data_IF_841971337501
#
_entry.id   IF_841971337501
#
_cell.length_a   1.000
_cell.length_b   1.000
_cell.length_c   1.000
_cell.angle_alpha   90.00
_cell.angle_beta   90.00
_cell.angle_gamma   90.00
#
_symmetry.space_group_name_H-M   'P 1'
#
loop_
_entity.id
_entity.type
_entity.pdbx_description
1 polymer ?
#
# COMPACT_ATOMS: atom_id res chain seq x y z
N UNK A 1 21.85 19.54 -7.44
CA UNK A 1 20.58 19.01 -7.89
C UNK A 1 20.74 18.06 -8.84
N UNK A 2 20.54 16.57 -8.64
CA UNK A 2 21.19 15.86 -9.08
C UNK A 2 19.68 15.43 -9.63
N UNK A 3 20.04 14.76 -10.94
CA UNK A 3 18.43 13.97 -11.79
C UNK A 3 19.21 12.78 -11.88
N UNK A 4 18.42 11.82 -11.43
CA UNK A 4 17.84 10.48 -11.58
C UNK A 4 17.54 9.99 -12.91
N UNK A 5 18.18 9.55 -13.46
CA UNK A 5 18.17 8.86 -15.21
C UNK A 5 16.67 7.95 -14.61
N UNK A 6 15.80 7.93 -16.24
CA UNK A 6 14.65 7.01 -16.02
C UNK A 6 14.83 5.85 -15.76
N UNK A 7 13.91 5.04 -14.91
CA UNK A 7 13.99 4.08 -14.79
C UNK A 7 13.34 3.27 -15.43
N UNK A 8 14.21 2.30 -16.64
CA UNK A 8 13.93 1.25 -17.47
C UNK A 8 13.25 0.42 -16.64
N UNK A 9 12.27 -0.40 -16.51
CA UNK A 9 12.05 -2.07 -15.91
C UNK A 9 12.30 -3.15 -16.83
N UNK A 10 12.80 -3.71 -16.38
CA UNK A 10 13.10 -5.14 -17.35
C UNK A 10 12.00 -6.00 -17.21
N UNK A 11 11.55 -6.00 -18.92
CA UNK A 11 10.83 -6.59 -19.55
C UNK A 11 11.39 -7.87 -19.66
N UNK A 12 10.49 -9.10 -18.32
CA UNK A 12 11.45 -10.85 -18.85
C UNK A 12 10.42 -11.48 -19.83
N UNK A 13 11.09 -11.95 -20.35
CA UNK A 13 10.25 -12.69 -21.59
C UNK A 13 10.47 -14.18 -21.30
N UNK A 14 9.07 -14.92 -20.62
CA UNK A 14 8.78 -15.93 -20.54
C UNK A 14 8.52 -17.00 -21.83
N UNK A 15 10.03 -17.75 -22.17
CA UNK A 15 9.75 -18.64 -23.89
C UNK A 15 9.65 -19.90 -23.01
N UNK A 16 8.73 -20.65 -23.56
CA UNK A 16 7.86 -21.89 -23.33
C UNK A 16 9.16 -22.62 -23.09
N UNK A 17 10.01 -22.91 -23.77
CA UNK A 17 11.65 -23.60 -23.90
C UNK A 17 12.27 -23.59 -22.80
N UNK A 18 12.17 -22.24 -21.97
CA UNK A 18 12.68 -21.78 -20.88
C UNK A 18 12.21 -22.47 -19.49
N UNK A 19 10.49 -22.44 -19.61
CA UNK A 19 9.92 -22.96 -18.56
C UNK A 19 9.85 -24.08 -18.10
N UNK A 20 11.02 -25.41 -18.66
CA UNK A 20 10.97 -26.40 -18.62
C UNK A 20 11.99 -26.82 -16.99
N UNK A 21 11.67 -27.37 -15.81
CA UNK A 21 12.53 -26.83 -14.29
C UNK A 21 13.81 -28.08 -14.58
N UNK A 22 14.48 -27.19 -14.16
CA UNK A 22 16.09 -27.76 -14.27
C UNK A 22 17.08 -27.52 -15.41
N UNK A 23 16.78 -26.89 -16.48
CA UNK A 23 17.11 -26.63 -17.90
C UNK A 23 17.89 -25.14 -17.70
N UNK A 24 18.77 -24.71 -18.21
CA UNK A 24 19.99 -23.38 -18.16
C UNK A 24 18.69 -22.33 -18.39
N UNK A 25 18.05 -22.69 -19.16
CA UNK A 25 16.27 -21.10 -19.49
C UNK A 25 16.06 -21.05 -18.04
N UNK A 26 15.78 -22.43 -17.49
CA UNK A 26 15.17 -22.29 -15.85
C UNK A 26 15.75 -21.36 -14.83
N UNK A 27 17.18 -21.57 -15.10
CA UNK A 27 18.03 -21.62 -14.08
C UNK A 27 18.08 -19.63 -14.41
N UNK A 28 18.18 -19.36 -15.14
CA UNK A 28 18.56 -18.00 -16.25
C UNK A 28 17.23 -17.00 -15.64
N UNK A 29 16.17 -17.74 -15.75
CA UNK A 29 14.78 -17.09 -15.36
C UNK A 29 14.47 -16.63 -13.73
N UNK A 30 15.14 -17.60 -12.84
CA UNK A 30 14.89 -17.76 -11.74
C UNK A 30 15.54 -16.70 -11.44
N UNK A 31 16.91 -16.30 -11.86
CA UNK A 31 18.16 -15.62 -11.52
C UNK A 31 17.85 -13.81 -11.92
N UNK A 32 16.82 -14.14 -13.06
CA UNK A 32 16.32 -12.91 -13.10
C UNK A 32 15.18 -12.24 -12.58
N UNK A 33 14.11 -13.13 -12.92
CA UNK A 33 13.16 -12.86 -11.35
C UNK A 33 13.47 -12.56 -9.96
N UNK A 34 14.98 -12.79 -9.81
CA UNK A 34 15.20 -12.75 -8.35
C UNK A 34 15.67 -11.14 -8.44
N UNK A 35 16.30 -11.04 -9.37
CA UNK A 35 17.34 -9.71 -9.71
C UNK A 35 16.45 -8.58 -9.90
N UNK A 36 15.48 -9.14 -10.46
CA UNK A 36 14.54 -8.06 -10.90
C UNK A 36 13.72 -7.45 -9.62
N UNK A 37 13.23 -8.49 -8.64
CA UNK A 37 12.68 -8.49 -7.19
C UNK A 37 13.53 -7.73 -6.20
N UNK A 38 15.32 -7.96 -6.45
CA UNK A 38 15.93 -7.16 -5.62
C UNK A 38 16.15 -5.52 -5.77
N UNK A 39 15.89 -5.48 -7.56
CA UNK A 39 16.37 -4.40 -7.80
C UNK A 39 15.25 -3.37 -7.72
N UNK A 40 14.08 -3.87 -8.30
CA UNK A 40 13.01 -3.55 -8.57
C UNK A 40 11.69 -3.74 -7.71
N UNK A 41 11.59 -4.86 -6.78
CA UNK A 41 10.75 -5.39 -6.07
C UNK A 41 11.11 -4.54 -5.01
N UNK A 42 10.83 -2.85 -4.96
CA UNK A 42 10.39 -2.11 -4.29
C UNK A 42 10.86 -2.15 -2.70
N UNK A 43 11.87 -2.73 -2.09
CA UNK A 43 12.17 -3.11 -0.53
C UNK A 43 12.28 -1.21 -0.22
N UNK A 44 13.20 -1.28 -0.89
CA UNK A 44 14.12 0.09 -0.24
C UNK A 44 12.77 1.43 -0.39
N UNK A 45 12.02 1.29 -0.82
CA UNK A 45 11.55 2.84 -1.30
C UNK A 45 9.98 2.22 -0.23
N UNK A 46 9.26 1.10 -0.34
CA UNK A 46 8.64 0.25 0.97
C UNK A 46 9.20 1.14 2.15
N UNK A 47 10.36 0.85 2.64
CA UNK A 47 10.73 1.27 3.32
C UNK A 47 11.25 2.95 3.79
N UNK A 48 10.74 3.66 2.37
CA UNK A 48 10.71 5.26 2.68
C UNK A 48 9.21 5.68 3.01
N UNK A 49 8.27 4.75 3.28
CA UNK A 49 7.15 4.64 3.91
C UNK A 49 7.15 4.98 5.62
N UNK A 50 7.70 5.95 5.38
CA UNK A 50 7.79 6.66 7.16
C UNK A 50 6.85 7.14 7.85
N UNK A 51 6.33 7.01 9.27
CA UNK A 51 5.41 7.30 9.73
C UNK A 51 5.95 7.30 11.05
N UNK A 52 5.67 9.00 11.47
CA UNK A 52 5.56 9.29 13.23
C UNK A 52 4.95 8.25 14.12
N UNK A 53 3.93 7.67 13.35
CA UNK A 53 3.19 7.10 14.01
C UNK A 53 2.90 5.42 13.83
N UNK A 54 3.02 4.58 15.30
CA UNK A 54 3.22 2.86 15.40
C UNK A 54 2.81 2.28 14.15
N UNK A 55 3.28 1.41 13.11
CA UNK A 55 2.63 0.75 11.99
C UNK A 55 2.19 1.66 11.10
N UNK A 56 1.99 2.84 11.38
CA UNK A 56 1.83 3.65 9.94
C UNK A 56 2.50 3.96 8.62
N UNK A 57 3.58 3.42 8.96
CA UNK A 57 4.84 3.33 8.05
C UNK A 57 4.75 1.64 6.96
N UNK A 58 5.70 1.63 7.05
CA UNK A 58 6.86 0.15 6.34
C UNK A 58 6.21 -0.94 7.12
N UNK A 59 6.13 -1.75 7.72
CA UNK A 59 5.87 -3.10 8.80
C UNK A 59 6.68 -3.74 8.30
N UNK A 60 7.87 -4.37 8.17
CA UNK A 60 8.83 -5.27 7.71
C UNK A 60 8.65 -6.34 8.69
N UNK A 61 9.47 -7.42 7.85
CA UNK A 61 9.69 -8.89 8.69
C UNK A 61 10.66 -8.42 10.19
N UNK A 62 9.65 -8.70 11.76
CA UNK A 62 10.52 -8.39 12.63
C UNK A 62 9.76 -9.83 13.66
N UNK A 63 10.69 -10.07 14.55
CA UNK A 63 10.08 -10.98 15.57
C UNK A 63 8.90 -11.20 16.39
N UNK A 64 8.20 -9.73 16.18
CA UNK A 64 6.88 -9.16 17.32
C UNK A 64 6.07 -9.19 16.11
N UNK A 65 5.91 -9.28 14.81
CA UNK A 65 4.79 -9.65 13.86
C UNK A 65 4.66 -10.90 13.08
N UNK A 66 5.65 -11.03 12.30
CA UNK A 66 6.32 -12.23 11.57
C UNK A 66 7.85 -12.57 10.82
N UNK A 67 8.42 -13.15 10.98
CA UNK A 67 9.95 -13.01 9.70
C UNK A 67 9.00 -13.15 8.11
N UNK A 68 7.82 -13.57 7.94
CA UNK A 68 7.38 -13.51 6.82
C UNK A 68 6.41 -12.27 6.24
N UNK A 69 5.73 -12.05 7.42
CA UNK A 69 4.87 -10.06 7.28
C UNK A 69 5.74 -9.27 6.66
N UNK A 70 4.95 -8.80 5.82
CA UNK A 70 5.77 -7.30 5.17
C UNK A 70 4.26 -6.77 4.72
N UNK A 71 4.09 -5.40 5.26
CA UNK A 71 3.09 -4.40 5.00
C UNK A 71 3.45 -2.88 4.94
N UNK A 72 2.37 -2.00 4.38
CA UNK A 72 2.83 -0.84 5.18
C UNK A 72 1.33 0.06 5.38
N UNK A 73 0.59 0.86 6.14
CA UNK A 73 -0.75 1.65 5.73
C UNK A 73 -0.68 2.81 4.97
N UNK A 74 -1.66 3.40 4.02
CA UNK A 74 -1.55 4.50 3.71
C UNK A 74 -2.39 5.13 4.73
N UNK A 75 -2.38 6.24 5.09
CA UNK A 75 -2.44 7.18 6.20
C UNK A 75 -3.78 8.26 4.85
N UNK A 76 -5.17 7.88 5.34
CA UNK A 76 -6.09 9.53 4.98
C UNK A 76 -6.26 9.25 3.32
N UNK A 77 -6.57 8.03 2.98
CA UNK A 77 -6.27 7.16 2.11
C UNK A 77 -7.79 7.92 0.96
N UNK A 78 -8.85 8.26 1.75
CA UNK A 78 -9.60 9.12 1.02
C UNK A 78 -9.46 10.43 0.84
N UNK A 79 -8.59 11.15 1.27
CA UNK A 79 -7.78 12.21 0.54
C UNK A 79 -7.11 11.53 -0.95
N UNK A 80 -7.17 12.09 -1.93
CA UNK A 80 -6.81 11.30 -3.57
C UNK A 80 -5.06 12.36 -3.47
N UNK A 81 -4.97 13.25 -2.80
CA UNK A 81 -3.60 14.15 -2.34
C UNK A 81 -2.92 13.08 -1.57
N UNK A 82 -3.47 12.65 -0.42
CA UNK A 82 -2.42 11.16 0.06
C UNK A 82 -2.07 10.17 -0.31
N UNK A 83 -2.87 9.66 -1.18
CA UNK A 83 -3.08 8.53 -2.02
C UNK A 83 -1.63 8.91 -3.05
N UNK A 84 -1.66 9.73 -3.82
CA UNK A 84 -0.81 10.36 -5.10
C UNK A 84 0.29 10.40 -4.13
N UNK A 85 0.64 10.99 -3.21
CA UNK A 85 2.11 11.76 -2.50
C UNK A 85 2.61 9.66 -2.37
N UNK A 86 2.02 9.15 -1.71
CA UNK A 86 2.40 7.32 -1.78
C UNK A 86 2.37 7.08 -2.92
N UNK A 87 1.75 7.24 -3.96
CA UNK A 87 2.01 6.40 -5.11
C UNK A 87 3.10 6.79 -5.42
N UNK A 88 3.75 8.59 -5.68
CA UNK A 88 5.02 8.95 -6.14
C UNK A 88 5.90 8.63 -5.32
N UNK A 89 6.27 8.41 -4.09
CA UNK A 89 7.03 7.42 -3.52
C UNK A 89 7.30 6.25 -3.68
N UNK A 90 6.36 4.93 -4.13
CA UNK A 90 6.26 3.67 -4.35
C UNK A 90 6.62 3.97 -6.12
N UNK A 91 5.87 5.15 -7.19
CA UNK A 91 6.69 5.02 -8.03
C UNK A 91 7.34 6.34 -8.87
N UNK A 92 8.17 7.20 -9.26
CA UNK A 92 8.25 8.19 -9.34
C UNK A 92 7.53 9.50 -10.17
N UNK A 93 7.18 8.35 -11.03
CA UNK A 93 6.75 9.02 -12.53
C UNK A 93 4.98 8.98 -12.19
N UNK A 94 4.62 8.57 -11.15
CA UNK A 94 3.28 8.03 -10.40
C UNK A 94 2.83 6.75 -10.87
N UNK A 95 1.59 6.69 -10.04
CA UNK A 95 0.71 5.59 -10.96
C UNK A 95 -0.78 5.92 -10.66
N UNK A 96 -1.20 6.62 -11.93
CA UNK A 96 -2.85 7.04 -11.88
C UNK A 96 -3.94 6.18 -11.72
N UNK A 97 -3.85 5.21 -12.28
CA UNK A 97 -4.84 3.85 -11.99
C UNK A 97 -4.69 3.22 -10.63
N UNK A 98 -3.60 2.91 -10.33
CA UNK A 98 -3.35 2.84 -8.41
C UNK A 98 -4.00 4.01 -7.52
N UNK A 99 -3.91 5.23 -8.05
CA UNK A 99 -4.58 6.39 -7.14
C UNK A 99 -5.89 6.14 -7.45
N UNK A 100 -6.63 6.24 -8.18
CA UNK A 100 -7.54 5.70 -8.48
C UNK A 100 -8.41 4.83 -7.92
N UNK A 101 -7.94 3.55 -8.50
CA UNK A 101 -8.55 2.64 -7.47
C UNK A 101 -8.58 2.57 -6.07
N UNK A 102 -7.53 2.89 -5.25
CA UNK A 102 -7.48 3.18 -4.22
C UNK A 102 -8.24 4.24 -3.35
N UNK A 103 -8.11 5.36 -3.91
CA UNK A 103 -9.28 6.30 -3.67
C UNK A 103 -10.48 6.16 -3.39
N UNK A 104 -11.15 5.20 -4.35
CA UNK A 104 -12.70 5.15 -4.89
C UNK A 104 -13.07 4.45 -3.98
N UNK A 105 -11.52 3.04 -3.37
CA UNK A 105 -12.23 1.78 -2.88
C UNK A 105 -12.21 2.87 -1.03
N UNK A 106 -11.14 3.59 -0.79
CA UNK A 106 -11.06 3.92 -0.23
C UNK A 106 -12.21 5.20 0.86
N UNK A 107 -12.73 6.02 -0.14
CA UNK A 107 -14.19 6.85 -0.09
C UNK A 107 -15.23 5.97 0.50
N UNK A 108 -15.34 4.61 -0.79
CA UNK A 108 -16.42 3.84 -0.44
C UNK A 108 -16.43 2.86 0.76
N UNK A 109 -15.19 2.45 1.17
CA UNK A 109 -15.58 2.37 2.95
C UNK A 109 -15.78 3.21 3.49
N UNK A 110 -15.41 4.26 3.60
CA UNK A 110 -15.23 5.66 4.80
C UNK A 110 -17.03 6.10 4.72
N UNK A 111 -17.11 5.96 3.35
CA UNK A 111 -19.45 5.96 3.41
C UNK A 111 -19.62 5.36 3.95
N UNK A 112 -19.70 3.59 4.19
CA UNK A 112 -20.04 2.61 4.69
C UNK A 112 -19.96 2.45 6.22
N UNK A 113 -18.94 3.08 6.57
CA UNK A 113 -18.49 3.36 8.22
C UNK A 113 -19.08 4.24 8.62
N UNK A 114 -19.33 5.78 7.95
CA UNK A 114 -20.25 6.24 8.34
C UNK A 114 -21.49 6.36 9.05
N UNK A 115 -22.34 5.63 7.40
CA UNK A 115 -23.37 4.60 8.03
C UNK A 115 -24.11 3.50 8.87
N UNK A 116 -22.49 2.47 8.61
CA UNK A 116 -23.04 1.65 10.39
C UNK A 116 -22.68 2.74 11.52
N UNK A 117 -21.62 3.47 11.58
CA UNK A 117 -21.77 4.87 12.66
C UNK A 117 -23.75 4.79 13.25
N UNK A 118 -23.59 5.69 12.18
CA UNK A 118 -25.19 6.07 12.13
C UNK A 118 -26.04 5.03 12.78
N UNK A 119 -25.97 4.09 11.97
CA UNK A 119 -26.80 2.59 12.30
C UNK A 119 -27.06 1.92 13.80
N UNK A 120 -25.66 2.30 14.40
CA UNK A 120 -25.29 1.71 15.83
C UNK A 120 -25.93 2.99 16.64
N UNK A 121 -25.54 4.18 16.22
CA UNK A 121 -25.88 4.97 17.41
C UNK A 121 -27.58 5.02 17.32
N UNK A 122 -27.94 5.10 16.18
CA UNK A 122 -29.94 4.72 15.98
C UNK A 122 -30.33 3.34 16.90
N UNK A 123 -29.61 2.36 16.71
CA UNK A 123 -30.01 1.52 17.57
C UNK A 123 -29.83 1.37 19.18
N UNK A 124 -28.91 2.73 19.82
CA UNK A 124 -29.25 2.58 20.78
C UNK A 124 -29.75 4.46 21.59
N UNK A 125 -30.53 5.02 20.38
CA UNK A 125 -32.12 5.64 20.68
C UNK A 125 -30.94 6.83 21.15
N UNK A 126 -29.65 7.29 20.95
CA UNK A 126 -29.04 8.40 21.51
C UNK A 126 -29.24 9.41 20.93
N UNK A 127 -29.75 9.33 19.75
CA UNK A 127 -30.57 11.12 18.88
C UNK A 127 -29.47 11.79 18.76
N UNK A 128 -29.27 12.88 19.14
CA UNK A 128 -28.37 14.39 18.48
C UNK A 128 -27.51 14.08 19.87
N UNK A 129 -27.37 13.29 21.19
CA UNK A 129 -26.25 12.88 22.06
C UNK A 129 -25.02 12.43 21.39
N UNK A 130 -25.34 11.93 19.82
CA UNK A 130 -24.24 11.28 19.41
C UNK A 130 -23.01 11.98 18.75
N UNK A 131 -22.79 13.62 18.64
CA UNK A 131 -22.30 14.07 18.44
C UNK A 131 -20.74 13.94 19.27
N UNK A 132 -21.09 14.30 20.31
CA UNK A 132 -20.25 13.95 21.88
C UNK A 132 -19.36 12.49 21.47
N UNK A 133 -19.76 11.33 21.15
CA UNK A 133 -19.71 10.08 21.14
C UNK A 133 -18.64 10.07 20.05
N UNK A 134 -18.87 10.72 18.85
CA UNK A 134 -18.13 11.01 17.57
C UNK A 134 -16.77 11.81 17.62
N UNK A 135 -17.03 12.84 18.30
CA UNK A 135 -16.18 13.51 19.01
C UNK A 135 -14.50 13.12 19.33
N UNK A 136 -15.32 12.12 20.46
CA UNK A 136 -13.88 11.29 21.12
C UNK A 136 -13.38 10.35 20.12
N UNK A 137 -14.11 9.40 19.52
CA UNK A 137 -13.89 8.60 18.41
C UNK A 137 -12.96 9.32 17.75
N UNK A 138 -13.13 10.61 17.05
CA UNK A 138 -11.59 11.09 16.16
C UNK A 138 -10.65 11.36 17.09
N UNK A 139 -10.69 11.87 18.42
CA UNK A 139 -9.26 12.12 19.20
C UNK A 139 -8.89 10.76 19.66
N UNK A 140 -9.34 9.42 19.52
CA UNK A 140 -8.62 7.98 19.39
C UNK A 140 -8.02 7.59 18.48
N UNK A 141 -8.07 7.93 17.22
CA UNK A 141 -7.61 7.30 15.57
C UNK A 141 -6.59 8.26 15.41
#
# INVERSE_FOLDING_TARGET
MLEWPPVEFPVIEFRPSDLKRGTNGWRRLCKWVREACETFGCLERKQKNVSPLPYHGWVGPCNQVSLLYEGFRLGDASNYDSVKSFAQLMWPNGHPRFCNTIHTMATQIEELNKLIWLMIIDSYGLGKKWEFVMINYKSLV
#
